data_IF_056862816373
#
_entry.id   IF_056862816373
#
_cell.length_a   1.000
_cell.length_b   1.000
_cell.length_c   1.000
_cell.angle_alpha   90.00
_cell.angle_beta   90.00
_cell.angle_gamma   90.00
#
_symmetry.space_group_name_H-M   'P 1'
#
loop_
_entity.id
_entity.type
_entity.pdbx_description
1 polymer ?
#
# COMPACT_ATOMS: atom_id res chain seq x y z
N UNK A 1 11.86 -36.45 -11.08
CA UNK A 1 10.18 -35.85 -10.72
C UNK A 1 10.61 -35.58 -9.25
N UNK A 2 10.09 -34.30 -8.82
CA UNK A 2 9.54 -34.12 -7.48
C UNK A 2 9.62 -32.72 -7.20
N UNK A 3 8.81 -32.01 -7.84
CA UNK A 3 8.23 -30.55 -7.88
C UNK A 3 7.53 -30.66 -6.36
N UNK A 4 7.58 -30.13 -5.07
CA UNK A 4 6.45 -30.23 -4.16
C UNK A 4 7.29 -28.75 -3.41
N UNK A 5 6.83 -27.78 -3.28
CA UNK A 5 5.55 -27.27 -2.85
C UNK A 5 5.47 -25.78 -3.62
N UNK A 6 4.12 -26.07 -4.01
CA UNK A 6 3.70 -24.25 -4.18
C UNK A 6 2.69 -23.69 -3.12
N UNK A 7 3.70 -22.91 -2.12
CA UNK A 7 3.33 -22.49 -1.01
C UNK A 7 2.19 -21.47 -1.25
N UNK A 8 1.28 -21.74 -1.09
CA UNK A 8 0.03 -20.71 -0.17
C UNK A 8 -0.85 -19.32 -1.13
N UNK A 9 -1.32 -20.03 -1.44
CA UNK A 9 -3.18 -19.01 -1.52
C UNK A 9 -2.81 -18.22 -0.37
N UNK A 10 -2.66 -17.37 -0.95
CA UNK A 10 -3.01 -16.03 -0.28
C UNK A 10 -3.59 -14.46 -1.27
N UNK A 11 -4.37 -15.09 -1.82
CA UNK A 11 -4.71 -14.32 -2.46
C UNK A 11 -6.45 -14.32 -3.18
N UNK A 12 -7.43 -14.15 -2.00
CA UNK A 12 -8.63 -14.59 -1.89
C UNK A 12 -9.61 -13.27 -1.05
N UNK A 13 -8.86 -12.64 -0.34
CA UNK A 13 -9.42 -12.18 1.04
C UNK A 13 -9.76 -10.67 0.66
N UNK A 14 -10.08 -9.55 -0.55
CA UNK A 14 -10.05 -8.56 -0.57
C UNK A 14 -11.65 -8.23 -1.21
N UNK A 15 -12.00 -8.87 -1.59
CA UNK A 15 -13.25 -9.00 -2.34
C UNK A 15 -14.72 -9.37 -1.35
N UNK A 16 -14.47 -9.42 0.36
CA UNK A 16 -15.25 -8.90 1.55
C UNK A 16 -15.83 -7.83 1.98
N UNK A 17 -14.97 -6.91 1.63
CA UNK A 17 -15.76 -5.57 2.01
C UNK A 17 -16.96 -4.76 1.08
N UNK A 18 -16.51 -5.05 -0.65
CA UNK A 18 -17.55 -4.70 -1.28
C UNK A 18 -18.86 -4.83 -0.74
N UNK A 19 -19.15 -6.62 -0.16
CA UNK A 19 -20.30 -7.09 -0.35
C UNK A 19 -21.54 -6.07 0.82
N UNK A 20 -21.23 -5.50 1.39
CA UNK A 20 -22.29 -4.96 2.84
C UNK A 20 -22.92 -4.10 2.35
N UNK A 21 -22.52 -2.85 0.97
CA UNK A 21 -23.08 -1.93 0.52
C UNK A 21 -24.52 -2.52 -0.56
N UNK A 22 -24.51 -3.56 -0.84
CA UNK A 22 -25.07 -4.23 -2.07
C UNK A 22 -26.15 -4.93 -1.39
N UNK A 23 -26.13 -5.77 -0.14
CA UNK A 23 -26.60 -6.42 1.00
C UNK A 23 -27.42 -5.22 1.83
N UNK A 24 -26.54 -4.29 2.10
CA UNK A 24 -27.90 -3.23 2.79
C UNK A 24 -28.66 -2.28 1.61
N UNK A 25 -28.17 -2.06 0.09
CA UNK A 25 -29.23 -1.58 -1.01
C UNK A 25 -30.38 -2.70 -0.98
N UNK A 26 -30.21 -3.90 -0.83
CA UNK A 26 -31.38 -4.84 -0.83
C UNK A 26 -32.30 -4.96 0.09
N UNK A 27 -31.67 -4.73 1.13
CA UNK A 27 -32.88 -4.81 3.24
C UNK A 27 -33.18 -3.57 2.60
N UNK A 28 -32.90 -1.81 1.86
CA UNK A 28 -33.37 -0.74 1.92
C UNK A 28 -34.86 -1.42 1.15
N UNK A 29 -34.87 -1.83 -0.08
CA UNK A 29 -35.64 -1.85 -1.12
C UNK A 29 -36.27 -3.22 -0.48
N UNK A 30 -35.86 -4.49 0.15
CA UNK A 30 -37.13 -5.13 0.75
C UNK A 30 -37.71 -3.95 1.99
N UNK A 31 -37.22 -3.33 3.17
CA UNK A 31 -38.06 -2.22 4.08
C UNK A 31 -38.81 -1.53 3.05
N UNK A 32 -38.47 -0.94 1.84
CA UNK A 32 -39.29 -0.07 0.94
C UNK A 32 -40.86 -0.57 0.39
N UNK A 33 -40.35 -1.95 0.54
CA UNK A 33 -41.88 -2.76 -0.30
C UNK A 33 -42.76 -2.85 1.07
N UNK A 34 -42.30 -2.87 2.28
CA UNK A 34 -42.96 -3.91 3.62
C UNK A 34 -43.03 -3.05 4.60
N UNK A 35 -42.94 -1.40 4.94
CA UNK A 35 -42.84 -0.61 6.04
C UNK A 35 -44.20 -0.38 6.38
N UNK A 36 -44.90 -0.78 7.87
CA UNK A 36 -45.97 -0.51 7.92
C UNK A 36 -45.05 0.71 8.82
N UNK A 37 -46.40 2.08 8.60
CA UNK A 37 -45.36 3.24 9.13
C UNK A 37 -45.32 3.48 10.66
N UNK A 38 -45.20 2.51 11.50
CA UNK A 38 -45.82 2.72 12.94
C UNK A 38 -44.57 2.29 13.43
N UNK A 39 -43.33 2.15 13.13
CA UNK A 39 -41.77 2.37 13.84
C UNK A 39 -40.73 2.41 12.79
N UNK A 40 -39.97 3.57 12.20
CA UNK A 40 -39.09 4.13 11.80
C UNK A 40 -37.99 4.17 12.28
N UNK A 41 -38.30 4.48 13.77
CA UNK A 41 -37.04 5.63 13.87
C UNK A 41 -35.27 4.41 14.48
N UNK A 42 -35.73 3.12 14.65
CA UNK A 42 -34.38 2.73 14.90
C UNK A 42 -33.77 1.91 13.77
N UNK A 43 -34.23 1.77 12.66
CA UNK A 43 -33.59 1.79 11.47
C UNK A 43 -32.80 3.01 10.96
N UNK A 44 -33.24 4.36 10.78
CA UNK A 44 -32.94 5.14 10.78
C UNK A 44 -31.36 5.81 11.81
N UNK A 45 -31.72 5.44 12.69
CA UNK A 45 -30.21 5.59 13.64
C UNK A 45 -29.24 4.48 13.25
N UNK A 46 -29.59 3.09 13.18
CA UNK A 46 -28.74 2.37 12.76
C UNK A 46 -28.13 2.57 11.30
N UNK A 47 -28.74 2.86 10.24
CA UNK A 47 -28.55 3.61 9.17
C UNK A 47 -27.00 4.76 9.15
N UNK A 48 -27.74 5.56 10.46
CA UNK A 48 -26.69 6.66 9.95
C UNK A 48 -25.21 6.73 10.55
N UNK A 49 -25.28 5.57 11.68
CA UNK A 49 -23.94 4.30 12.41
C UNK A 49 -23.32 3.81 11.39
N UNK A 50 -23.84 2.76 10.25
CA UNK A 50 -23.13 2.13 9.10
C UNK A 50 -23.02 2.73 8.12
N UNK A 51 -23.59 3.93 7.84
CA UNK A 51 -22.96 5.48 6.89
C UNK A 51 -22.01 5.70 7.32
N UNK A 52 -21.92 5.82 8.62
CA UNK A 52 -20.72 6.46 9.35
C UNK A 52 -19.17 5.74 9.03
N UNK A 53 -19.71 4.47 9.18
CA UNK A 53 -18.73 3.22 9.51
C UNK A 53 -18.14 3.12 7.66
N UNK A 54 -19.25 3.11 6.57
CA UNK A 54 -18.97 2.46 5.02
C UNK A 54 -17.57 3.84 4.97
N UNK A 55 -18.39 5.01 5.03
CA UNK A 55 -17.33 6.27 5.17
C UNK A 55 -16.04 5.48 5.70
N UNK A 56 -16.29 5.35 6.76
CA UNK A 56 -14.32 4.93 7.49
C UNK A 56 -13.54 4.46 6.53
N UNK A 57 -14.19 2.90 6.48
CA UNK A 57 -14.10 2.12 5.54
C UNK A 57 -13.45 2.58 4.23
N UNK A 58 -13.91 3.25 3.57
CA UNK A 58 -13.32 3.72 2.11
C UNK A 58 -12.85 4.95 2.44
N UNK A 59 -12.80 5.78 3.06
CA UNK A 59 -11.56 6.57 3.66
C UNK A 59 -10.12 5.78 3.72
N UNK A 60 -10.27 4.52 4.98
CA UNK A 60 -9.27 3.39 5.07
C UNK A 60 -8.47 2.85 3.47
N UNK A 61 -9.53 2.59 2.72
CA UNK A 61 -9.41 1.61 1.39
C UNK A 61 -8.49 2.82 0.31
N UNK A 62 -8.65 4.08 0.93
CA UNK A 62 -8.25 5.10 -0.06
C UNK A 62 -6.75 5.47 0.16
N UNK A 63 -6.82 5.72 1.53
CA UNK A 63 -5.81 5.84 2.38
C UNK A 63 -4.56 4.65 2.11
N UNK A 64 -4.75 3.25 1.93
CA UNK A 64 -4.18 2.11 1.43
C UNK A 64 -3.76 2.31 0.17
N UNK A 65 -4.61 2.74 -0.74
CA UNK A 65 -4.16 2.63 -2.43
C UNK A 65 -3.41 3.48 -2.57
N UNK A 66 -3.68 4.91 -2.14
CA UNK A 66 -2.39 5.87 -1.40
C UNK A 66 -1.24 5.62 -1.65
N UNK A 67 -1.33 4.76 -0.40
CA UNK A 67 0.37 4.24 0.08
C UNK A 67 0.76 3.20 -0.80
N UNK A 68 0.10 2.60 -1.83
CA UNK A 68 0.41 1.98 -2.40
C UNK A 68 0.99 2.38 -3.94
N UNK A 69 0.04 3.14 -4.37
CA UNK A 69 1.16 4.43 -5.48
C UNK A 69 2.01 5.17 -5.08
N UNK A 70 2.41 5.78 -3.91
CA UNK A 70 3.28 6.13 -3.42
C UNK A 70 4.51 5.07 -3.33
N UNK A 71 4.49 3.86 -2.74
CA UNK A 71 5.65 3.06 -3.08
C UNK A 71 5.92 2.44 -4.30
N UNK A 72 4.81 2.32 -5.38
CA UNK A 72 4.97 1.58 -6.61
C UNK A 72 5.95 2.92 -7.35
N UNK A 73 5.53 4.68 -7.05
CA UNK A 73 6.12 5.56 -7.56
C UNK A 73 7.88 5.56 -6.97
N UNK A 74 7.85 5.80 -5.95
CA UNK A 74 9.36 5.20 -4.73
C UNK A 74 10.10 4.05 -5.82
N UNK A 75 9.15 3.28 -6.04
CA UNK A 75 10.11 1.95 -6.37
C UNK A 75 10.66 2.40 -8.13
N UNK A 76 9.71 3.11 -9.24
CA UNK A 76 10.27 3.29 -10.05
C UNK A 76 10.92 4.24 -10.24
N UNK A 77 11.13 5.17 -9.23
CA UNK A 77 11.90 6.36 -9.06
C UNK A 77 13.66 5.45 -8.90
N UNK A 78 13.25 4.47 -7.83
CA UNK A 78 14.94 3.72 -7.59
C UNK A 78 15.31 2.84 -8.73
N UNK A 79 14.27 2.42 -9.29
CA UNK A 79 14.90 1.41 -10.76
C UNK A 79 15.83 3.00 -11.98
N UNK A 80 15.23 3.46 -11.85
CA UNK A 80 15.68 4.63 -12.66
C UNK A 80 17.15 4.62 -12.14
N UNK A 81 17.20 4.38 -10.92
CA UNK A 81 19.12 5.11 -10.89
C UNK A 81 19.66 3.72 -10.48
N UNK A 82 19.31 2.44 -10.68
CA UNK A 82 20.69 1.57 -10.92
C UNK A 82 20.90 1.25 -11.90
N UNK A 83 22.37 1.62 -11.64
CA UNK A 83 23.91 1.67 -12.09
C UNK A 83 24.21 3.38 -12.04
N UNK A 84 23.16 4.46 -11.89
CA UNK A 84 23.93 5.94 -11.62
C UNK A 84 24.89 5.99 -10.97
N UNK A 85 25.66 6.50 -10.93
CA UNK A 85 26.20 7.10 -9.34
C UNK A 85 25.57 7.76 -8.67
N UNK A 86 25.96 7.88 -7.56
CA UNK A 86 24.56 8.60 -6.62
C UNK A 86 25.61 8.93 -4.95
N UNK A 87 25.88 10.69 -4.78
CA UNK A 87 26.10 10.91 -3.62
C UNK A 87 25.02 10.97 -2.04
N UNK A 88 25.70 10.25 -1.31
CA UNK A 88 24.57 9.99 -0.57
C UNK A 88 24.76 10.86 0.85
N UNK A 89 23.78 10.71 1.65
CA UNK A 89 24.17 11.18 3.07
C UNK A 89 24.19 10.22 4.11
N UNK A 90 25.09 9.68 4.65
CA UNK A 90 25.14 8.80 6.12
C UNK A 90 25.47 9.91 7.34
N UNK A 91 25.33 8.72 8.06
CA UNK A 91 25.40 9.17 9.45
C UNK A 91 27.18 9.75 9.97
N UNK A 92 28.19 8.98 9.33
CA UNK A 92 29.36 9.49 9.28
C UNK A 92 30.05 10.61 8.29
N UNK A 93 29.29 11.04 6.83
CA UNK A 93 29.52 12.32 6.03
C UNK A 93 28.47 11.59 4.63
N UNK A 94 29.22 12.67 3.63
CA UNK A 94 28.77 11.95 2.09
C UNK A 94 29.82 11.05 1.95
N UNK A 95 28.89 10.04 1.00
CA UNK A 95 29.48 9.19 0.56
C UNK A 95 29.14 8.73 -1.37
N UNK A 96 30.11 8.51 -1.80
CA UNK A 96 29.93 8.14 -3.33
C UNK A 96 30.01 7.15 -4.25
N UNK A 97 28.84 6.59 -4.93
CA UNK A 97 28.82 5.28 -5.49
C UNK A 97 28.00 5.05 -6.65
N UNK A 98 28.18 3.82 -6.82
CA UNK A 98 27.27 3.61 -8.06
C UNK A 98 25.89 2.26 -7.56
N UNK A 99 25.03 2.88 -7.77
CA UNK A 99 23.80 1.81 -6.96
C UNK A 99 23.66 0.63 -7.88
N UNK A 100 23.82 -0.72 -7.48
CA UNK A 100 23.73 -2.01 -7.54
C UNK A 100 22.67 -2.93 -7.80
N UNK A 101 21.74 -2.68 -6.11
CA UNK A 101 20.67 -3.46 -6.25
C UNK A 101 19.92 -2.49 -5.59
N UNK A 102 18.20 -2.78 -5.91
CA UNK A 102 17.16 -2.09 -5.52
C UNK A 102 16.15 -3.68 -4.45
N UNK A 103 16.24 -3.16 -3.86
CA UNK A 103 15.27 -4.06 -2.70
C UNK A 103 13.87 -3.24 -2.48
N UNK A 104 12.70 -4.12 -2.78
CA UNK A 104 11.33 -4.11 -2.45
C UNK A 104 10.85 -4.41 -1.38
N UNK A 105 11.47 -5.33 -0.32
CA UNK A 105 10.90 -6.15 0.36
C UNK A 105 10.37 -5.59 1.91
N UNK A 106 10.33 -4.11 1.74
CA UNK A 106 9.94 -3.41 2.80
C UNK A 106 8.64 -2.72 2.24
N UNK A 107 8.24 -2.07 3.50
CA UNK A 107 7.48 -0.48 3.25
C UNK A 107 7.82 0.59 2.17
N UNK A 108 8.90 0.89 2.01
CA UNK A 108 9.38 2.03 1.09
C UNK A 108 11.03 0.95 0.88
N UNK A 109 11.12 1.55 -0.81
CA UNK A 109 11.68 0.45 -1.46
C UNK A 109 13.13 0.92 -0.84
N UNK A 110 14.41 0.18 -0.88
CA UNK A 110 16.01 0.88 -0.45
C UNK A 110 16.77 0.20 -1.24
N UNK A 111 17.88 1.68 -1.46
CA UNK A 111 18.86 0.74 -2.48
C UNK A 111 19.97 0.15 -1.87
N UNK A 112 20.91 -0.31 -2.37
CA UNK A 112 22.27 -0.67 -1.92
C UNK A 112 23.37 -0.49 -3.09
N UNK A 113 24.42 0.56 -2.54
CA UNK A 113 24.96 1.32 -3.53
C UNK A 113 26.72 0.80 -3.28
N UNK A 114 26.95 0.77 -4.04
CA UNK A 114 28.76 0.51 -4.05
C UNK A 114 29.31 1.08 -4.57
N UNK A 115 30.52 1.76 -3.32
CA UNK A 115 31.43 2.46 -3.17
C UNK A 115 32.62 2.32 -5.12
N UNK A 116 33.63 3.20 -5.38
CA UNK A 116 34.46 3.03 -5.64
C UNK A 116 35.70 2.23 -5.08
N UNK A 117 35.52 2.59 -4.06
CA UNK A 117 36.51 1.76 -2.82
C UNK A 117 36.39 0.14 -2.60
N UNK A 118 35.15 -0.48 -3.05
CA UNK A 118 34.72 -1.63 -3.21
C UNK A 118 33.70 -2.10 -2.20
N UNK A 119 33.49 -0.99 -1.27
CA UNK A 119 32.53 -1.27 -0.17
C UNK A 119 31.23 -1.20 -0.66
N UNK A 120 30.44 -2.13 -0.25
CA UNK A 120 29.27 -1.68 -0.44
C UNK A 120 27.85 -1.46 0.71
N UNK A 121 27.50 -0.59 0.42
CA UNK A 121 26.30 0.05 1.59
C UNK A 121 25.06 -0.10 0.83
N UNK A 122 24.23 -1.17 2.03
CA UNK A 122 22.78 -1.79 1.88
C UNK A 122 21.95 -0.77 2.72
N UNK A 123 20.71 -1.06 2.12
CA UNK A 123 19.63 0.09 3.09
C UNK A 123 19.85 1.53 3.08
N UNK A 124 19.90 1.77 2.14
CA UNK A 124 20.06 3.39 1.77
C UNK A 124 18.62 3.84 1.49
N UNK A 125 17.73 4.97 1.72
CA UNK A 125 16.69 5.22 1.62
C UNK A 125 17.01 6.21 0.26
N UNK A 126 16.32 6.67 -0.44
CA UNK A 126 15.93 7.72 -1.81
C UNK A 126 16.00 8.75 -1.00
N UNK A 127 15.37 8.81 0.36
CA UNK A 127 15.75 10.61 1.01
C UNK A 127 17.28 10.87 1.46
N UNK A 128 17.94 9.73 1.37
CA UNK A 128 19.27 10.21 1.59
C UNK A 128 20.68 10.32 0.43
N UNK A 129 19.60 10.63 -0.65
CA UNK A 129 20.42 11.21 -1.93
C UNK A 129 20.36 12.32 -1.80
N UNK A 130 21.67 13.08 -2.18
CA UNK A 130 21.69 14.03 -2.40
C UNK A 130 21.83 14.64 -3.80
N UNK A 131 22.49 13.67 -4.71
CA UNK A 131 22.59 13.97 -6.08
C UNK A 131 22.86 13.10 -6.50
N UNK A 132 22.41 12.73 -7.90
CA UNK A 132 22.50 11.35 -9.00
C UNK A 132 23.50 12.25 -10.30
N UNK A 133 24.15 11.48 -10.94
CA UNK A 133 25.23 11.94 -11.60
C UNK A 133 25.18 10.86 -12.90
#
# INVERSE_FOLDING_TARGET
MAIDSVGASAATNLQSSSLGMEDFLKILLTQLTYQDPLKPMDNQQFMAQMAQFTNLQQTQQLNDSIKTLITNQAALQSVGLIGKTVDINTQSGTASGTVSALSLSGEAPMITVRTSTGATLTDISLSQIISVR
#
